data_IF_613349815955
#
_entry.id   IF_613349815955
#
_cell.length_a   1.000
_cell.length_b   1.000
_cell.length_c   1.000
_cell.angle_alpha   90.00
_cell.angle_beta   90.00
_cell.angle_gamma   90.00
#
_symmetry.space_group_name_H-M   'P 1'
#
loop_
_entity.id
_entity.type
_entity.pdbx_description
1 polymer ?
#
# COMPACT_ATOMS: atom_id res chain seq x y z
N UNK A 1 -8.34 -5.39 4.83
CA UNK A 1 -7.14 -6.08 5.34
C UNK A 1 -7.32 -6.85 6.84
N UNK A 2 -7.76 -6.46 7.68
CA UNK A 2 -7.78 -7.08 9.21
C UNK A 2 -9.42 -8.01 8.97
N UNK A 3 -10.05 -7.84 7.91
CA UNK A 3 -11.38 -8.96 7.93
C UNK A 3 -10.04 -10.13 7.22
N UNK A 4 -8.99 -10.41 6.92
CA UNK A 4 -8.12 -11.52 6.26
C UNK A 4 -7.94 -11.76 7.51
N UNK A 5 -7.21 -11.39 8.45
CA UNK A 5 -6.68 -11.37 9.87
C UNK A 5 -7.77 -12.28 10.87
N UNK A 6 -8.88 -11.49 10.69
CA UNK A 6 -10.57 -12.02 11.10
C UNK A 6 -10.85 -13.59 10.59
N UNK A 7 -10.60 -13.59 9.08
CA UNK A 7 -10.96 -14.94 8.75
C UNK A 7 -9.62 -15.72 9.09
N UNK A 8 -8.54 -15.48 9.32
CA UNK A 8 -7.48 -16.62 9.45
C UNK A 8 -7.65 -16.81 11.08
N UNK A 9 -7.76 -16.02 11.77
CA UNK A 9 -7.61 -16.22 13.48
C UNK A 9 -9.21 -17.59 13.62
N UNK A 10 -10.07 -17.17 13.10
CA UNK A 10 -11.42 -17.80 12.93
C UNK A 10 -11.07 -19.27 11.99
N UNK A 11 -10.55 -19.35 11.62
CA UNK A 11 -10.14 -20.46 10.92
C UNK A 11 -8.99 -21.50 11.71
N UNK A 12 -8.17 -20.60 12.36
CA UNK A 12 -7.48 -21.49 13.26
C UNK A 12 -7.90 -21.59 14.45
N UNK A 13 -9.40 -21.83 15.11
CA UNK A 13 -9.58 -21.98 16.23
C UNK A 13 -9.51 -21.03 16.74
N UNK A 14 -8.44 -19.95 16.96
CA UNK A 14 -7.98 -19.10 17.67
C UNK A 14 -8.98 -17.98 18.49
N UNK A 15 -9.73 -17.43 18.23
CA UNK A 15 -10.68 -16.78 18.31
C UNK A 15 -11.73 -16.96 17.36
N UNK A 16 -12.92 -16.39 18.35
CA UNK A 16 -14.52 -16.40 17.57
C UNK A 16 -14.53 -14.65 16.88
N UNK A 17 -15.59 -15.06 16.30
CA UNK A 17 -16.14 -13.77 15.79
C UNK A 17 -16.48 -12.56 17.08
N UNK A 18 -16.97 -12.75 17.68
CA UNK A 18 -17.45 -12.09 19.24
C UNK A 18 -16.01 -11.71 19.90
N UNK A 19 -15.33 -12.70 20.56
CA UNK A 19 -13.85 -12.62 20.73
C UNK A 19 -12.74 -11.45 19.70
N UNK A 20 -13.14 -11.45 18.47
CA UNK A 20 -12.28 -10.53 17.58
C UNK A 20 -13.14 -9.38 18.18
N UNK A 21 -14.05 -9.10 17.92
CA UNK A 21 -14.90 -7.73 17.78
C UNK A 21 -14.78 -7.17 19.38
N UNK A 22 -14.56 -7.96 20.17
CA UNK A 22 -14.23 -7.49 22.04
C UNK A 22 -12.34 -7.07 21.78
N UNK A 23 -11.73 -7.52 21.12
CA UNK A 23 -10.41 -7.59 21.21
C UNK A 23 -10.08 -6.64 20.35
N UNK A 24 -10.60 -6.30 18.96
CA UNK A 24 -10.35 -5.20 18.41
C UNK A 24 -11.07 -4.24 17.74
N UNK A 25 -12.00 -4.64 18.14
CA UNK A 25 -12.85 -2.95 18.16
C UNK A 25 -13.36 -2.65 19.52
N UNK A 26 -14.45 -3.16 20.51
CA UNK A 26 -15.09 -2.63 21.08
C UNK A 26 -13.71 -2.17 22.19
N UNK A 27 -13.51 -3.43 22.48
CA UNK A 27 -11.97 -3.65 23.58
C UNK A 27 -12.49 -4.58 24.26
N UNK A 28 -12.24 -5.69 25.79
CA UNK A 28 -12.12 -6.41 26.73
C UNK A 28 -12.12 -5.42 27.96
N UNK A 29 -13.21 -5.68 29.00
CA UNK A 29 -13.71 -5.31 30.48
C UNK A 29 -12.34 -5.58 31.11
N UNK A 30 -11.43 -4.56 32.18
CA UNK A 30 -10.35 -5.18 32.79
C UNK A 30 -10.23 -4.23 33.55
N UNK A 31 -8.88 -4.92 35.02
CA UNK A 31 -8.08 -4.12 35.71
C UNK A 31 -7.02 -3.86 35.42
N UNK A 32 -6.33 -2.71 35.95
CA UNK A 32 -4.64 -2.26 35.85
C UNK A 32 -4.35 -2.21 36.55
N UNK A 33 -3.30 -3.19 37.28
CA UNK A 33 -2.90 -2.46 38.52
C UNK A 33 -1.19 -1.96 38.19
N UNK A 34 -1.13 -0.58 38.50
CA UNK A 34 -0.01 -0.13 37.73
C UNK A 34 1.08 -0.31 39.22
N UNK A 35 2.33 -0.50 38.68
CA UNK A 35 3.25 -0.70 39.69
C UNK A 35 3.64 0.78 40.95
N UNK A 36 3.48 0.43 41.75
CA UNK A 36 3.89 1.80 42.52
C UNK A 36 2.36 2.20 42.94
N UNK A 37 1.26 1.90 42.44
CA UNK A 37 0.09 2.10 42.83
C UNK A 37 -0.90 0.91 43.91
N UNK A 38 -1.26 1.15 44.59
CA UNK A 38 -2.06 0.07 45.91
C UNK A 38 -3.41 0.13 45.24
N UNK A 39 -3.96 1.30 44.24
CA UNK A 39 -5.43 1.22 43.40
C UNK A 39 -5.44 0.29 42.36
N UNK A 40 -6.63 -0.60 42.04
CA UNK A 40 -6.81 -0.88 40.90
C UNK A 40 -7.43 0.31 39.75
N UNK A 41 -7.26 -0.36 38.61
CA UNK A 41 -7.97 1.04 37.77
C UNK A 41 -8.81 -0.24 36.74
N UNK A 42 -9.59 0.14 37.16
CA UNK A 42 -10.94 -0.12 35.66
C UNK A 42 -10.84 0.58 34.71
N UNK A 43 -10.91 -0.73 33.28
CA UNK A 43 -10.50 0.42 31.96
C UNK A 43 -10.83 -0.81 30.84
N UNK A 44 -10.59 -0.39 29.46
CA UNK A 44 -10.53 -1.69 28.59
C UNK A 44 -9.44 -1.47 27.95
N UNK A 45 -8.99 -2.87 27.10
CA UNK A 45 -7.84 -3.14 26.60
C UNK A 45 -8.13 -3.33 24.97
N UNK A 46 -8.00 -2.92 24.27
CA UNK A 46 -7.56 -3.29 22.95
C UNK A 46 -6.63 -3.48 22.31
N UNK A 47 -6.57 -4.32 21.27
CA UNK A 47 -5.46 -4.55 20.64
C UNK A 47 -5.49 -4.20 19.14
N UNK A 48 -4.26 -3.44 18.54
CA UNK A 48 -4.17 -2.78 17.54
C UNK A 48 -3.21 -2.74 16.51
N UNK A 49 -3.45 -3.50 15.49
CA UNK A 49 -2.76 -3.90 14.66
C UNK A 49 -2.35 -3.18 13.37
N UNK A 50 -0.70 -3.17 13.35
CA UNK A 50 -0.38 -2.13 11.91
C UNK A 50 0.60 -2.72 11.21
N UNK A 51 -0.23 -3.15 9.68
CA UNK A 51 1.23 -3.69 8.72
C UNK A 51 1.87 -2.50 8.32
N UNK A 52 2.96 -2.41 8.77
CA UNK A 52 3.67 -1.79 8.11
C UNK A 52 4.86 -2.46 7.20
N UNK A 53 4.55 -1.99 5.58
CA UNK A 53 5.31 -2.56 4.37
C UNK A 53 6.85 -2.16 4.69
N UNK A 54 7.51 -3.48 4.61
CA UNK A 54 9.12 -3.05 3.58
C UNK A 54 9.08 -1.96 3.00
N UNK A 55 10.61 -1.05 3.06
CA UNK A 55 10.49 -0.33 1.83
C UNK A 55 11.17 -1.02 0.70
N UNK A 56 10.01 -1.09 0.16
CA UNK A 56 10.86 -2.08 -1.73
C UNK A 56 11.97 -1.79 -1.72
N UNK A 57 12.95 -2.66 -1.78
CA UNK A 57 14.20 -2.70 -2.89
C UNK A 57 13.66 -2.55 -4.11
N UNK A 58 13.83 -0.98 -4.52
CA UNK A 58 13.25 -1.08 -5.70
C UNK A 58 14.39 -1.64 -6.44
N UNK A 59 14.01 -3.04 -7.43
CA UNK A 59 14.80 -3.50 -8.38
C UNK A 59 15.32 -2.06 -9.56
N UNK A 60 16.82 -1.54 -9.17
CA UNK A 60 16.84 -0.72 -9.73
C UNK A 60 17.37 -1.17 -11.54
N UNK A 61 16.37 -2.03 -11.72
CA UNK A 61 16.70 -2.23 -13.32
C UNK A 61 15.36 -1.20 -14.02
N UNK A 62 15.95 0.18 -13.93
CA UNK A 62 15.60 1.31 -15.09
C UNK A 62 16.29 2.38 -14.62
N UNK A 63 17.38 1.92 -15.36
CA UNK A 63 18.55 3.43 -15.27
C UNK A 63 17.81 3.76 -17.00
N UNK A 64 17.04 4.38 -17.10
CA UNK A 64 16.25 4.68 -18.23
C UNK A 64 17.20 5.71 -18.00
N UNK A 65 18.29 6.11 -19.17
CA UNK A 65 19.46 7.20 -19.35
C UNK A 65 18.30 8.27 -19.48
N UNK A 66 18.56 9.50 -19.35
CA UNK A 66 17.20 11.05 -20.10
C UNK A 66 17.35 10.37 -21.48
N UNK A 67 16.15 10.13 -22.34
CA UNK A 67 16.60 10.22 -23.44
C UNK A 67 17.54 11.12 -24.38
N UNK A 68 18.07 9.68 -25.53
CA UNK A 68 18.92 10.07 -26.05
C UNK A 68 17.99 11.29 -27.32
N UNK A 69 18.24 12.59 -27.25
CA UNK A 69 17.67 13.45 -28.61
C UNK A 69 17.68 12.84 -29.77
N UNK A 70 16.56 12.03 -29.77
CA UNK A 70 16.02 11.95 -31.03
C UNK A 70 15.87 13.27 -31.93
N UNK A 71 16.63 13.90 -32.85
CA UNK A 71 16.65 14.69 -33.34
C UNK A 71 15.86 13.92 -34.40
N UNK A 72 14.54 14.41 -33.94
CA UNK A 72 13.32 13.84 -35.08
C UNK A 72 13.42 13.96 -36.21
N UNK A 73 13.42 12.65 -37.35
CA UNK A 73 13.19 13.31 -38.83
C UNK A 73 12.12 13.94 -39.47
N UNK A 74 11.40 14.95 -38.80
CA UNK A 74 10.07 15.64 -39.08
C UNK A 74 10.57 16.45 -40.27
N UNK A 75 11.48 16.50 -40.72
CA UNK A 75 12.75 17.36 -41.94
C UNK A 75 12.53 16.35 -43.03
N UNK A 76 12.21 14.65 -42.81
CA UNK A 76 11.62 13.73 -43.71
C UNK A 76 10.34 14.11 -44.20
N UNK A 77 9.45 14.18 -43.18
CA UNK A 77 8.24 14.33 -43.80
C UNK A 77 8.02 15.52 -44.22
N UNK A 78 8.53 16.77 -44.14
CA UNK A 78 8.61 17.92 -44.66
C UNK A 78 8.97 17.69 -46.37
N UNK A 79 9.86 16.92 -46.26
CA UNK A 79 10.88 16.97 -47.88
C UNK A 79 9.54 16.05 -48.37
N UNK A 80 8.89 14.86 -48.38
CA UNK A 80 7.93 13.93 -48.67
C UNK A 80 7.00 14.70 -49.36
N UNK A 81 6.42 15.64 -48.05
CA UNK A 81 5.15 16.57 -48.93
C UNK A 81 5.31 17.78 -49.91
N UNK A 82 6.38 18.27 -49.65
CA UNK A 82 6.54 19.40 -50.40
C UNK A 82 7.34 19.22 -52.24
N UNK A 83 7.69 17.91 -51.91
CA UNK A 83 8.00 17.14 -53.44
C UNK A 83 7.15 16.57 -54.49
N UNK A 84 5.71 16.81 -53.75
CA UNK A 84 4.61 15.72 -54.49
C UNK A 84 3.44 16.67 -55.33
N UNK A 85 4.07 18.35 -55.02
CA UNK A 85 3.18 18.78 -55.42
C UNK A 85 3.77 20.44 -56.70
N UNK A 86 4.82 19.41 -57.77
CA UNK A 86 5.54 20.15 -59.18
C UNK A 86 5.50 18.68 -59.95
N UNK A 87 4.86 19.06 -61.25
CA UNK A 87 4.76 18.29 -62.33
C UNK A 87 2.62 18.22 -62.53
N UNK A 88 2.08 18.03 -63.05
CA UNK A 88 2.37 19.23 -64.29
C UNK A 88 1.28 19.86 -64.86
N UNK A 89 1.01 21.14 -65.27
CA UNK A 89 -0.17 21.52 -66.17
C UNK A 89 0.53 22.41 -67.35
#
# INVERSE_FOLDING_TARGET
MLDKLQAALSRSGQLSSDEYEQLFDEGVDCELLELGDPQWQTGRIRVCLEFIPAQAETSSEASIEPEQTIEFPLDEIRRTLNGANSIDG
#
